data_IF_674405296663
#
_entry.id   IF_674405296663
#
_cell.length_a   1.000
_cell.length_b   1.000
_cell.length_c   1.000
_cell.angle_alpha   90.00
_cell.angle_beta   90.00
_cell.angle_gamma   90.00
#
_symmetry.space_group_name_H-M   'P 1'
#
loop_
_entity.id
_entity.type
_entity.pdbx_description
1 polymer ?
#
# COMPACT_ATOMS: atom_id res chain seq x y z
N UNK A 1 -22.13 5.20 5.92
CA UNK A 1 -22.01 4.51 6.98
C UNK A 1 -20.22 3.88 6.51
N UNK A 2 -19.35 3.44 7.36
CA UNK A 2 -18.40 3.18 7.19
C UNK A 2 -17.84 2.26 8.13
N UNK A 3 -17.68 0.92 7.74
CA UNK A 3 -17.21 -0.46 8.88
C UNK A 3 -15.62 -0.75 8.85
N UNK A 4 -14.82 -1.15 9.93
CA UNK A 4 -13.41 -1.46 9.62
C UNK A 4 -13.06 -2.56 10.51
N UNK A 5 -12.63 -3.50 9.82
CA UNK A 5 -12.18 -4.39 10.24
C UNK A 5 -10.59 -4.32 10.51
N UNK A 6 -9.94 -4.73 11.24
CA UNK A 6 -8.21 -4.53 11.71
C UNK A 6 -7.66 -5.95 11.84
N UNK A 7 -6.15 -6.04 12.03
CA UNK A 7 -5.34 -7.56 12.30
C UNK A 7 -4.60 -7.92 11.83
N UNK A 8 -3.34 -8.47 12.72
CA UNK A 8 -2.40 -8.53 11.78
C UNK A 8 -2.30 -9.60 11.10
N UNK A 9 -1.23 -9.89 10.16
CA UNK A 9 -1.24 -10.49 9.40
C UNK A 9 -1.21 -11.82 9.35
N UNK A 10 -2.15 -12.33 8.35
CA UNK A 10 -2.71 -13.82 8.64
C UNK A 10 -3.44 -14.23 9.62
N UNK A 11 -4.00 -13.23 10.11
CA UNK A 11 -5.36 -13.51 10.80
C UNK A 11 -6.87 -13.85 10.10
N UNK A 12 -6.53 -13.50 9.11
CA UNK A 12 -8.14 -14.43 8.03
C UNK A 12 -8.80 -13.24 7.88
N UNK A 13 -8.40 -11.99 8.15
CA UNK A 13 -9.26 -10.95 7.63
C UNK A 13 -10.09 -11.00 5.93
N UNK A 14 -9.40 -10.96 5.19
CA UNK A 14 -9.66 -11.56 3.95
C UNK A 14 -10.78 -12.37 3.41
N UNK A 15 -10.26 -13.63 4.56
CA UNK A 15 -11.59 -14.77 4.78
C UNK A 15 -12.73 -14.33 5.06
N UNK A 16 -12.71 -13.46 6.56
CA UNK A 16 -13.91 -12.67 6.92
C UNK A 16 -14.23 -12.29 5.74
N UNK A 17 -14.06 -11.20 5.44
CA UNK A 17 -14.67 -10.69 3.93
C UNK A 17 -15.28 -11.43 3.20
N UNK A 18 -14.57 -12.32 2.87
CA UNK A 18 -15.46 -13.84 1.48
C UNK A 18 -16.56 -14.37 2.24
N UNK A 19 -16.31 -14.87 3.85
CA UNK A 19 -17.51 -15.43 4.39
C UNK A 19 -18.79 -14.38 4.56
N UNK A 20 -18.48 -13.08 4.65
CA UNK A 20 -19.74 -12.07 4.88
C UNK A 20 -19.76 -11.91 3.20
N UNK A 21 -19.44 -12.04 2.38
CA UNK A 21 -19.40 -12.22 0.73
C UNK A 21 -20.57 -13.29 0.06
N UNK A 22 -20.26 -14.12 0.94
CA UNK A 22 -20.91 -15.37 0.09
C UNK A 22 -22.49 -15.65 0.98
N UNK A 23 -21.98 -15.06 2.31
CA UNK A 23 -23.98 -14.77 3.02
C UNK A 23 -24.53 -13.74 2.49
N UNK A 24 -24.03 -12.63 1.62
CA UNK A 24 -25.20 -12.04 1.10
C UNK A 24 -25.85 -12.03 0.00
N UNK A 25 -27.40 -11.92 0.18
CA UNK A 25 -28.18 -12.34 -0.69
C UNK A 25 -27.77 -11.38 -2.08
N UNK A 26 -27.72 -11.84 -3.60
CA UNK A 26 -27.55 -10.76 -4.89
C UNK A 26 -28.58 -10.40 -5.14
N UNK A 27 -29.85 -10.44 -4.86
CA UNK A 27 -30.95 -9.63 -4.89
C UNK A 27 -31.04 -8.63 -4.01
N UNK A 28 -31.04 -8.59 -3.10
CA UNK A 28 -30.72 -7.45 -2.41
C UNK A 28 -29.77 -6.52 -1.80
N UNK A 29 -28.58 -7.04 -2.43
CA UNK A 29 -27.11 -6.56 -2.45
C UNK A 29 -26.60 -5.73 -3.57
N UNK A 30 -26.00 -4.81 -4.16
CA UNK A 30 -25.19 -4.39 -5.04
C UNK A 30 -23.58 -4.16 -4.48
N UNK A 31 -22.79 -5.02 -4.89
CA UNK A 31 -21.43 -5.28 -3.89
C UNK A 31 -20.08 -5.20 -4.67
N UNK A 32 -19.18 -4.03 -4.55
CA UNK A 32 -17.97 -4.02 -5.31
C UNK A 32 -16.80 -3.88 -4.22
N UNK A 33 -15.79 -5.17 -4.48
CA UNK A 33 -15.12 -5.78 -3.84
C UNK A 33 -13.64 -5.61 -4.17
N UNK A 34 -12.83 -4.32 -3.72
CA UNK A 34 -11.41 -3.75 -4.17
C UNK A 34 -10.46 -4.65 -3.85
N UNK A 35 -9.74 -5.55 -4.04
CA UNK A 35 -8.40 -5.68 -3.62
C UNK A 35 -7.11 -4.92 -3.60
N UNK A 36 -6.98 -4.71 -4.37
CA UNK A 36 -5.95 -3.56 -4.67
C UNK A 36 -6.30 -2.02 -4.34
N UNK A 37 -6.06 -1.31 -3.15
CA UNK A 37 -6.44 0.03 -3.27
C UNK A 37 -5.48 1.39 -3.60
N UNK A 38 -4.48 0.44 -3.83
CA UNK A 38 -3.20 1.35 -3.85
C UNK A 38 -3.41 2.33 -5.47
N UNK A 39 -3.84 2.85 -5.90
CA UNK A 39 -4.85 3.99 -7.13
C UNK A 39 -4.91 5.32 -6.37
N UNK A 40 -5.24 6.08 -7.80
CA UNK A 40 -6.04 7.62 -7.58
C UNK A 40 -6.89 7.54 -6.77
N UNK A 41 -7.57 8.26 -6.59
CA UNK A 41 -9.10 8.08 -6.29
C UNK A 41 -10.04 7.82 -7.10
N UNK A 42 -9.43 8.63 -8.30
CA UNK A 42 -10.56 8.82 -9.79
C UNK A 42 -10.28 7.56 -9.99
N UNK A 43 -9.03 6.40 -10.19
CA UNK A 43 -8.93 4.91 -10.13
C UNK A 43 -9.84 3.95 -9.30
N UNK A 44 -9.96 4.50 -8.28
CA UNK A 44 -10.74 3.82 -7.45
C UNK A 44 -12.06 3.86 -7.32
N UNK A 45 -12.39 4.99 -7.61
CA UNK A 45 -13.73 5.44 -8.11
C UNK A 45 -14.67 4.52 -9.51
N UNK A 46 -13.66 4.37 -10.06
CA UNK A 46 -14.10 4.13 -11.21
C UNK A 46 -13.76 2.84 -11.65
N UNK A 47 -13.24 1.77 -10.65
CA UNK A 47 -13.20 0.04 -10.02
C UNK A 47 -14.55 0.16 -9.30
N UNK A 48 -15.03 1.11 -8.44
CA UNK A 48 -16.53 0.30 -7.72
C UNK A 48 -17.19 0.75 -8.41
N UNK A 49 -17.39 1.67 -10.13
CA UNK A 49 -18.41 1.95 -10.65
C UNK A 49 -18.04 0.52 -11.54
N UNK A 50 -17.67 0.35 -11.73
CA UNK A 50 -17.74 -0.90 -12.85
C UNK A 50 -17.85 -2.14 -12.62
N UNK A 51 -17.47 -2.33 -11.18
CA UNK A 51 -17.73 -3.86 -10.27
C UNK A 51 -19.53 -3.38 -9.73
N UNK A 52 -20.23 -2.31 -10.12
CA UNK A 52 -21.43 -2.33 -9.25
C UNK A 52 -22.29 -2.55 -10.56
N UNK A 53 -21.88 -1.79 -11.39
CA UNK A 53 -22.17 -1.73 -13.17
C UNK A 53 -22.25 -2.62 -13.33
N UNK A 54 -21.34 -3.49 -13.55
CA UNK A 54 -20.82 -4.38 -14.50
C UNK A 54 -20.12 -4.41 -15.54
N UNK A 55 -19.98 -2.72 -15.65
CA UNK A 55 -19.23 -2.03 -17.33
C UNK A 55 -18.60 -0.94 -16.71
N UNK A 56 -17.07 -1.10 -17.49
CA UNK A 56 -16.19 -0.75 -17.34
C UNK A 56 -16.41 1.06 -18.10
N UNK A 57 -16.08 1.83 -16.62
CA UNK A 57 -16.11 3.30 -16.47
C UNK A 57 -15.10 3.84 -17.66
N UNK A 58 -15.23 4.65 -18.71
CA UNK A 58 -14.04 4.75 -19.60
C UNK A 58 -13.93 6.80 -19.49
N UNK A 59 -14.93 7.38 -18.61
CA UNK A 59 -14.50 8.56 -18.00
C UNK A 59 -13.79 8.76 -16.81
N UNK A 60 -13.07 10.27 -17.32
CA UNK A 60 -11.91 10.00 -15.84
C UNK A 60 -11.82 11.47 -15.37
N UNK A 61 -12.48 12.05 -16.05
CA UNK A 61 -13.42 13.48 -15.09
C UNK A 61 -14.02 13.08 -13.48
N UNK A 62 -13.47 13.60 -12.67
CA UNK A 62 -14.02 13.33 -11.39
C UNK A 62 -14.90 13.55 -10.93
N UNK A 63 -15.61 14.69 -11.29
CA UNK A 63 -16.97 15.46 -11.32
C UNK A 63 -18.21 14.34 -11.99
N UNK A 64 -17.93 13.79 -13.14
CA UNK A 64 -18.83 13.01 -14.24
C UNK A 64 -18.62 11.24 -13.12
N UNK A 65 -17.78 11.29 -12.68
CA UNK A 65 -17.91 10.09 -12.16
C UNK A 65 -18.48 10.38 -10.31
N UNK A 66 -18.41 11.20 -10.10
CA UNK A 66 -19.50 11.68 -9.10
C UNK A 66 -20.70 11.60 -9.23
N UNK A 67 -21.06 12.21 -10.27
CA UNK A 67 -22.56 12.20 -10.69
C UNK A 67 -22.78 11.02 -11.65
N UNK A 68 -22.26 10.14 -12.14
CA UNK A 68 -22.60 8.41 -12.38
C UNK A 68 -22.92 7.98 -11.30
N UNK A 69 -21.93 7.59 -10.15
CA UNK A 69 -22.12 7.24 -8.50
C UNK A 69 -23.23 7.20 -8.06
N UNK A 70 -23.50 8.57 -7.97
CA UNK A 70 -24.63 8.88 -7.35
C UNK A 70 -25.76 8.72 -7.90
N UNK A 71 -26.41 9.08 -9.66
CA UNK A 71 -27.37 8.73 -10.12
C UNK A 71 -27.33 7.25 -9.96
N UNK A 72 -26.40 6.14 -10.11
CA UNK A 72 -26.30 4.32 -9.65
C UNK A 72 -26.67 4.49 -8.45
N UNK A 73 -26.50 5.16 -7.38
CA UNK A 73 -26.83 4.76 -6.01
C UNK A 73 -28.34 4.89 -5.78
N UNK A 74 -28.81 6.24 -6.05
CA UNK A 74 -30.63 6.35 -6.02
C UNK A 74 -30.96 5.44 -6.87
N UNK A 75 -30.48 5.31 -8.08
CA UNK A 75 -31.36 4.05 -8.52
C UNK A 75 -31.50 2.66 -8.08
N UNK A 76 -30.24 1.95 -7.01
CA UNK A 76 -30.51 1.00 -6.50
C UNK A 76 -31.13 1.17 -5.44
N UNK A 77 -31.09 2.23 -4.79
CA UNK A 77 -32.01 2.58 -3.30
C UNK A 77 -33.58 2.28 -3.95
N UNK A 78 -34.24 2.78 -5.77
CA UNK A 78 -35.37 2.87 -5.62
C UNK A 78 -35.41 1.26 -5.62
N UNK A 79 -34.77 0.68 -6.18
CA UNK A 79 -34.92 -0.94 -6.60
C UNK A 79 -35.44 -1.28 -5.26
N UNK A 80 -35.25 -0.86 -3.75
CA UNK A 80 -35.02 -1.35 -2.80
C UNK A 80 -33.86 -2.25 -2.46
N UNK A 81 -32.38 -2.12 -3.27
CA UNK A 81 -31.41 -3.01 -2.46
C UNK A 81 -30.69 -1.84 -2.17
N UNK A 82 -29.49 -2.89 -1.34
CA UNK A 82 -28.22 -1.69 -0.79
C UNK A 82 -27.19 -2.16 -1.62
N UNK A 83 -26.17 -0.46 -1.49
CA UNK A 83 -24.85 -0.71 -1.68
C UNK A 83 -23.55 -1.01 -0.76
N UNK A 84 -23.20 -1.98 -1.06
CA UNK A 84 -22.05 -2.44 -0.39
C UNK A 84 -20.38 -2.11 -1.02
N UNK A 85 -19.67 -1.91 -0.45
CA UNK A 85 -18.11 -1.27 -1.21
C UNK A 85 -17.62 -2.41 0.15
N UNK A 86 -16.87 -2.97 -0.13
CA UNK A 86 -15.44 -3.75 0.48
C UNK A 86 -14.17 -3.30 0.03
N UNK A 87 -13.10 -2.97 0.66
CA UNK A 87 -12.09 -2.56 -0.10
C UNK A 87 -11.29 -3.44 1.14
N UNK A 88 -10.47 -4.57 0.66
CA UNK A 88 -9.33 -5.10 1.12
C UNK A 88 -7.79 -4.24 1.06
N UNK A 89 -6.98 -4.74 2.11
CA UNK A 89 -5.66 -3.83 2.48
C UNK A 89 -5.65 -2.64 2.92
N UNK A 90 -7.07 -2.19 2.98
CA UNK A 90 -7.15 -0.50 3.22
C UNK A 90 -5.66 0.37 3.64
N UNK A 91 -4.79 -0.55 4.47
CA UNK A 91 -3.60 0.45 4.51
C UNK A 91 -2.64 0.85 3.16
N UNK A 92 -3.51 0.51 2.21
CA UNK A 92 -2.36 0.65 0.75
C UNK A 92 -3.78 2.20 0.85
N UNK A 93 -4.50 2.56 1.07
CA UNK A 93 -5.40 3.69 0.81
C UNK A 93 -4.04 5.07 1.35
N UNK A 94 -4.11 5.44 0.39
CA UNK A 94 -3.13 7.18 0.65
C UNK A 94 -4.18 7.82 1.79
N UNK A 95 -3.62 8.72 2.37
CA UNK A 95 -4.43 9.64 3.38
C UNK A 95 -5.39 10.63 2.43
N UNK A 96 -5.16 11.19 1.48
CA UNK A 96 -6.14 12.10 0.72
C UNK A 96 -6.85 11.43 0.02
N UNK A 97 -7.05 9.91 -0.31
CA UNK A 97 -7.82 9.35 -0.36
C UNK A 97 -8.62 8.75 0.41
N UNK A 98 -8.83 8.19 1.72
CA UNK A 98 -9.39 7.82 2.73
C UNK A 98 -10.21 9.04 2.95
N UNK A 99 -9.75 10.58 2.99
CA UNK A 99 -10.64 11.61 3.20
C UNK A 99 -11.61 11.69 2.10
N UNK A 100 -11.35 11.33 0.61
CA UNK A 100 -12.42 11.57 -0.60
C UNK A 100 -13.11 10.91 -0.24
N UNK A 101 -13.08 9.56 0.38
CA UNK A 101 -13.96 8.32 0.93
C UNK A 101 -14.73 8.88 2.11
N UNK A 102 -14.22 9.39 3.16
CA UNK A 102 -14.86 10.06 4.07
C UNK A 102 -16.22 11.47 3.24
N UNK A 103 -15.52 11.81 2.56
CA UNK A 103 -16.50 13.00 1.60
C UNK A 103 -17.57 12.38 1.00
N UNK A 104 -17.24 11.54 0.48
CA UNK A 104 -18.37 10.73 -0.44
C UNK A 104 -19.29 9.79 0.59
N UNK A 105 -18.93 9.65 1.91
CA UNK A 105 -20.38 9.11 2.95
C UNK A 105 -20.91 9.93 3.41
N UNK A 106 -21.35 11.21 2.79
CA UNK A 106 -21.92 12.35 3.03
C UNK A 106 -22.96 12.51 1.91
N UNK A 107 -22.80 11.00 0.55
CA UNK A 107 -24.42 10.95 0.03
C UNK A 107 -25.04 10.23 0.10
N UNK A 108 -26.14 11.17 1.12
CA UNK A 108 -27.19 10.63 1.48
C UNK A 108 -28.50 10.93 0.94
N UNK A 109 -29.34 10.06 1.65
CA UNK A 109 -30.76 10.42 1.03
C UNK A 109 -31.41 10.87 2.25
N UNK A 110 -32.19 11.83 2.23
CA UNK A 110 -32.87 12.92 3.41
C UNK A 110 -33.12 11.60 4.73
N UNK A 111 -33.50 9.94 4.45
CA UNK A 111 -34.17 9.47 5.43
C UNK A 111 -32.94 8.21 5.80
N UNK A 112 -31.87 7.97 4.71
CA UNK A 112 -30.79 6.89 4.72
C UNK A 112 -29.84 6.96 4.18
N UNK A 113 -28.88 6.48 4.50
CA UNK A 113 -27.43 6.10 3.86
C UNK A 113 -27.48 5.12 2.61
N UNK A 114 -27.14 5.74 1.28
CA UNK A 114 -27.00 5.29 0.09
C UNK A 114 -26.10 3.71 -0.03
N UNK A 115 -25.36 3.87 0.56
CA UNK A 115 -24.10 2.82 0.75
C UNK A 115 -23.43 2.80 2.28
N UNK A 116 -22.94 1.44 2.24
CA UNK A 116 -21.49 1.34 3.73
C UNK A 116 -20.51 0.87 2.40
N UNK A 117 -19.30 1.34 3.04
CA UNK A 117 -18.07 0.91 2.96
C UNK A 117 -17.31 0.05 4.20
N UNK A 118 -17.12 -0.84 4.02
CA UNK A 118 -16.54 -1.80 4.71
C UNK A 118 -14.97 -2.00 4.34
N UNK A 119 -13.94 -1.14 5.47
CA UNK A 119 -12.69 -1.50 5.36
C UNK A 119 -11.83 -2.46 5.92
N UNK A 120 -11.08 -3.51 5.21
CA UNK A 120 -10.07 -4.08 5.99
C UNK A 120 -8.62 -4.04 5.44
N UNK A 121 -7.85 -4.00 6.51
CA UNK A 121 -6.70 -3.73 6.64
C UNK A 121 -5.74 -4.01 7.99
N UNK A 122 -4.16 -3.75 7.91
CA UNK A 122 -3.55 -3.69 8.99
C UNK A 122 -3.55 -2.83 9.96
N UNK A 123 -2.83 -3.39 11.48
CA UNK A 123 -3.25 -2.10 12.48
C UNK A 123 -2.31 -1.20 12.38
N UNK A 124 -1.55 -1.20 11.21
CA UNK A 124 -1.54 0.56 10.72
C UNK A 124 -2.65 1.42 10.14
N UNK A 125 -3.37 0.41 9.60
CA UNK A 125 -4.64 1.37 9.17
C UNK A 125 -5.39 1.93 10.52
N UNK A 126 -5.45 0.94 11.59
CA UNK A 126 -5.57 1.48 12.82
C UNK A 126 -5.61 2.46 13.45
N UNK A 127 -4.41 2.90 13.73
CA UNK A 127 -3.49 4.04 13.66
C UNK A 127 -3.48 5.28 13.29
N UNK A 128 -3.66 4.76 11.84
CA UNK A 128 -4.14 6.13 10.84
C UNK A 128 -5.51 6.69 10.84
N UNK A 129 -6.38 5.94 11.22
CA UNK A 129 -7.41 6.44 11.42
C UNK A 129 -7.82 7.06 12.83
N UNK A 130 -7.33 6.65 14.12
CA UNK A 130 -6.78 6.87 15.41
C UNK A 130 -6.20 8.42 15.11
N UNK A 131 -5.44 8.40 14.49
CA UNK A 131 -4.84 10.01 14.95
C UNK A 131 -6.14 11.36 14.95
N UNK A 132 -5.53 12.03 15.63
CA UNK A 132 -6.36 13.28 15.81
C UNK A 132 -6.88 14.04 15.06
N UNK A 133 -5.59 14.34 13.56
CA UNK A 133 -5.58 14.58 12.19
C UNK A 133 -6.97 14.19 11.71
N UNK A 134 -7.73 13.08 11.66
CA UNK A 134 -8.64 12.47 11.08
C UNK A 134 -9.75 12.18 12.01
N UNK A 135 -9.68 12.63 13.33
CA UNK A 135 -11.23 12.43 14.11
C UNK A 135 -12.43 12.10 13.30
N UNK A 136 -12.49 13.63 12.18
CA UNK A 136 -13.93 13.30 11.20
C UNK A 136 -13.67 12.29 10.49
N UNK A 137 -12.85 11.43 10.01
CA UNK A 137 -13.22 10.17 9.63
C UNK A 137 -12.82 9.15 10.52
N UNK A 138 -12.69 9.03 11.95
CA UNK A 138 -13.35 8.22 12.84
C UNK A 138 -14.59 8.26 13.12
N UNK A 139 -15.22 9.35 13.56
CA UNK A 139 -16.30 9.77 13.87
C UNK A 139 -17.49 9.30 13.04
N UNK A 140 -17.27 8.46 11.92
CA UNK A 140 -18.30 8.02 11.12
C UNK A 140 -18.25 6.71 10.53
N UNK A 141 -17.26 6.07 11.53
CA UNK A 141 -16.81 4.70 11.51
C UNK A 141 -17.97 4.05 12.31
N UNK A 142 -18.79 3.40 12.08
CA UNK A 142 -20.32 3.35 12.63
C UNK A 142 -19.84 1.35 13.28
N UNK A 143 -18.72 1.06 12.90
CA UNK A 143 -18.45 -0.23 13.47
C UNK A 143 -16.93 -0.61 13.31
N UNK A 144 -16.40 -0.67 15.09
CA UNK A 144 -14.64 -0.58 14.03
C UNK A 144 -14.62 -2.38 14.99
N UNK A 145 -13.99 -2.79 14.39
CA UNK A 145 -13.65 -4.81 14.64
C UNK A 145 -12.01 -4.81 14.84
N UNK A 146 -11.52 -5.87 15.84
CA UNK A 146 -10.31 -6.19 15.77
C UNK A 146 -10.44 -7.74 15.63
N UNK A 147 -9.68 -8.21 14.47
CA UNK A 147 -9.61 -9.91 14.39
C UNK A 147 -8.42 -9.85 15.23
N UNK A 148 -8.09 -10.93 16.13
CA UNK A 148 -7.16 -11.49 17.17
C UNK A 148 -6.77 -12.90 16.53
N UNK A 149 -5.39 -13.67 17.19
CA UNK A 149 -5.30 -14.97 16.86
C UNK A 149 -6.47 -15.73 17.68
N UNK A 150 -6.33 -16.91 16.89
CA UNK A 150 -7.42 -18.13 17.82
C UNK A 150 -6.74 -17.45 19.20
N UNK A 151 -7.41 -18.10 20.18
CA UNK A 151 -7.22 -17.58 21.63
C UNK A 151 -6.47 -18.58 22.36
N UNK A 152 -6.95 -19.84 21.95
CA UNK A 152 -6.42 -21.07 22.91
C UNK A 152 -5.99 -22.19 21.94
N UNK A 153 -5.22 -23.45 22.41
CA UNK A 153 -5.07 -24.87 21.73
C UNK A 153 -6.60 -25.33 21.58
N UNK A 154 -7.39 -25.33 22.82
CA UNK A 154 -8.83 -25.53 22.54
C UNK A 154 -9.41 -25.71 21.37
N UNK A 155 -9.30 -24.17 21.33
CA UNK A 155 -9.60 -23.34 19.98
C UNK A 155 -9.46 -23.52 18.69
N UNK A 156 -7.91 -23.80 18.81
CA UNK A 156 -6.93 -24.26 17.86
C UNK A 156 -7.52 -25.41 17.58
N UNK A 157 -7.96 -26.96 17.84
CA UNK A 157 -8.51 -28.00 18.03
C UNK A 157 -9.48 -27.74 17.10
N UNK A 158 -10.56 -27.32 17.87
CA UNK A 158 -11.76 -26.77 17.15
C UNK A 158 -11.53 -26.28 15.86
N UNK A 159 -10.93 -25.26 15.44
CA UNK A 159 -10.48 -24.42 13.99
C UNK A 159 -9.98 -25.70 13.06
N UNK A 160 -8.62 -26.24 13.66
CA UNK A 160 -8.50 -27.82 12.98
C UNK A 160 -8.97 -28.92 12.08
N UNK A 161 -9.85 -29.00 13.43
CA UNK A 161 -11.42 -29.90 13.00
C UNK A 161 -12.16 -29.34 11.98
N UNK A 162 -12.65 -28.51 12.13
CA UNK A 162 -13.43 -27.84 11.70
C UNK A 162 -12.83 -27.70 9.54
N UNK A 163 -11.55 -27.59 9.44
CA UNK A 163 -11.04 -27.28 8.45
C UNK A 163 -10.49 -28.80 7.70
N UNK A 164 -10.66 -29.56 8.45
CA UNK A 164 -10.27 -31.09 8.07
C UNK A 164 -11.66 -31.27 7.40
N UNK A 165 -13.10 -31.30 8.08
CA UNK A 165 -13.98 -31.48 7.19
C UNK A 165 -14.85 -30.97 6.53
N UNK A 166 -14.10 -29.55 6.32
CA UNK A 166 -14.32 -29.08 5.37
C UNK A 166 -13.63 -29.57 4.05
N UNK A 167 -12.88 -29.96 4.28
CA UNK A 167 -11.35 -30.72 3.52
C UNK A 167 -12.35 -32.05 2.92
N UNK A 168 -13.24 -32.91 3.53
CA UNK A 168 -13.76 -33.93 3.39
C UNK A 168 -13.43 -35.20 4.27
N UNK A 169 -13.16 -34.62 5.31
CA UNK A 169 -12.59 -35.72 6.10
C UNK A 169 -13.92 -36.51 6.91
N UNK A 170 -13.62 -37.65 7.76
CA UNK A 170 -15.19 -37.92 8.13
C UNK A 170 -15.06 -37.99 9.51
N UNK A 171 -13.87 -36.63 10.80
CA UNK A 171 -14.32 -36.21 11.77
C UNK A 171 -13.00 -37.33 12.76
N UNK A 172 -12.73 -37.79 11.93
CA UNK A 172 -11.56 -38.50 12.45
C UNK A 172 -10.21 -37.74 13.22
N UNK A 173 -10.04 -37.71 14.03
CA UNK A 173 -8.84 -36.67 14.82
C UNK A 173 -7.32 -37.02 13.98
N UNK A 174 -7.02 -36.63 13.09
CA UNK A 174 -5.89 -36.71 12.14
C UNK A 174 -4.81 -36.12 12.74
N UNK A 175 -5.35 -35.18 13.53
CA UNK A 175 -4.27 -35.00 14.57
C UNK A 175 -4.37 -35.15 16.04
N UNK A 176 -3.14 -35.94 16.84
CA UNK A 176 -3.35 -36.30 18.32
C UNK A 176 -3.35 -35.06 18.92
N UNK A 177 -3.61 -34.81 20.40
CA UNK A 177 -3.57 -34.01 21.45
C UNK A 177 -2.04 -33.10 21.37
N UNK A 178 -1.06 -34.33 21.77
CA UNK A 178 0.16 -33.58 21.57
C UNK A 178 0.41 -32.93 20.39
N UNK A 179 0.07 -32.71 19.17
CA UNK A 179 0.34 -32.12 18.18
C UNK A 179 -0.12 -30.75 17.74
N UNK A 180 -1.21 -31.05 18.61
CA UNK A 180 -2.10 -29.97 18.72
C UNK A 180 -1.40 -28.94 19.76
N UNK A 181 -0.51 -29.32 20.66
CA UNK A 181 0.11 -28.54 21.32
C UNK A 181 1.41 -27.86 21.07
N UNK A 182 1.98 -28.51 20.02
CA UNK A 182 3.13 -27.84 19.10
C UNK A 182 2.93 -27.27 18.07
N UNK A 183 1.10 -27.56 17.53
CA UNK A 183 0.78 -26.96 16.63
C UNK A 183 0.55 -25.11 17.18
N UNK A 184 0.15 -24.87 18.18
CA UNK A 184 -0.04 -23.75 19.16
C UNK A 184 1.29 -22.77 19.36
N UNK A 185 2.40 -23.60 20.03
CA UNK A 185 3.17 -23.38 20.08
C UNK A 185 4.33 -22.44 18.54
N UNK A 186 4.36 -23.69 17.38
CA UNK A 186 5.21 -22.99 16.22
C UNK A 186 3.87 -22.30 15.53
N UNK A 187 2.95 -22.11 15.32
CA UNK A 187 2.27 -21.20 14.79
C UNK A 187 1.89 -19.76 15.09
N UNK A 188 3.36 -18.96 16.00
CA UNK A 188 3.09 -17.84 17.39
C UNK A 188 1.60 -17.86 17.89
N UNK A 189 1.37 -18.77 18.53
CA UNK A 189 -0.04 -18.92 19.40
C UNK A 189 -1.32 -18.34 18.88
N UNK A 190 -1.30 -19.34 17.53
CA UNK A 190 -2.84 -19.57 17.16
C UNK A 190 -2.94 -18.50 15.84
N UNK A 191 -1.79 -18.34 14.92
CA UNK A 191 -1.94 -17.16 13.50
C UNK A 191 -2.58 -18.40 12.59
N UNK A 192 -3.74 -18.02 12.29
CA UNK A 192 -4.01 -19.08 10.99
C UNK A 192 -3.56 -19.50 9.90
N UNK A 193 -3.22 -18.58 9.72
CA UNK A 193 -2.03 -18.42 8.33
C UNK A 193 -0.93 -19.52 8.66
N UNK A 194 -0.11 -19.78 9.88
CA UNK A 194 1.02 -19.98 10.15
C UNK A 194 0.16 -21.56 10.40
N UNK A 195 -0.81 -21.84 11.21
CA UNK A 195 -1.40 -23.07 11.64
C UNK A 195 -2.14 -23.42 10.53
N UNK A 196 -2.43 -23.54 9.53
CA UNK A 196 -2.39 -23.50 8.10
C UNK A 196 -1.42 -24.01 7.37
N UNK A 197 -0.49 -23.68 7.62
CA UNK A 197 0.50 -23.78 6.55
C UNK A 197 1.52 -25.18 7.16
N UNK A 198 1.69 -25.13 8.84
CA UNK A 198 2.30 -26.14 9.29
C UNK A 198 1.46 -27.39 9.15
N UNK A 199 -0.08 -27.69 9.27
CA UNK A 199 -1.07 -28.61 8.79
C UNK A 199 -1.07 -29.61 7.32
N UNK A 200 -0.75 -28.13 6.74
CA UNK A 200 -0.24 -28.87 5.33
C UNK A 200 0.60 -29.46 5.23
N UNK A 201 1.80 -29.01 5.69
CA UNK A 201 3.10 -29.80 5.68
C UNK A 201 3.12 -31.13 6.06
N UNK A 202 2.16 -31.50 7.57
CA UNK A 202 2.28 -32.47 8.56
C UNK A 202 1.49 -33.19 7.76
N UNK A 203 0.26 -32.90 7.22
CA UNK A 203 -0.46 -33.70 6.42
C UNK A 203 0.29 -34.42 5.22
N UNK A 204 0.79 -33.22 3.91
CA UNK A 204 1.90 -33.98 3.06
C UNK A 204 2.85 -35.22 3.59
N UNK A 205 3.79 -35.04 4.64
CA UNK A 205 4.63 -35.63 5.62
C UNK A 205 4.07 -36.84 6.08
N UNK A 206 2.62 -36.94 6.53
CA UNK A 206 1.99 -38.55 6.73
C UNK A 206 1.42 -38.93 5.29
N UNK A 207 0.81 -38.16 4.83
CA UNK A 207 0.63 -38.93 3.15
C UNK A 207 2.39 -39.69 2.70
N UNK A 208 3.05 -39.12 2.62
CA UNK A 208 4.19 -39.60 2.19
C UNK A 208 4.89 -40.60 2.92
N UNK A 209 5.16 -40.55 4.48
CA UNK A 209 5.68 -41.35 5.39
C UNK A 209 4.35 -42.97 5.63
N UNK A 210 3.29 -42.90 5.09
CA UNK A 210 2.14 -43.64 5.19
C UNK A 210 1.44 -43.62 6.74
N UNK A 211 1.78 -42.34 7.12
CA UNK A 211 0.56 -41.88 8.92
C UNK A 211 -0.29 -41.72 8.75
N UNK A 212 -0.96 -42.75 9.47
CA UNK A 212 -2.61 -42.33 9.52
C UNK A 212 -2.94 -40.94 10.81
N UNK A 213 -2.11 -41.06 11.70
CA UNK A 213 -2.12 -39.99 12.63
C UNK A 213 -0.93 -39.20 12.69
N UNK A 214 -1.24 -37.73 12.62
CA UNK A 214 -0.21 -36.63 12.52
C UNK A 214 0.18 -36.49 14.40
N UNK A 215 1.35 -36.86 14.59
CA UNK A 215 1.71 -36.96 16.05
C UNK A 215 2.74 -35.66 16.03
N UNK A 216 2.87 -35.34 17.60
CA UNK A 216 3.75 -33.92 18.00
C UNK A 216 4.82 -33.89 17.26
N UNK A 217 5.60 -35.35 17.36
CA UNK A 217 6.83 -35.53 16.74
C UNK A 217 7.27 -34.59 15.30
N UNK A 218 6.02 -34.89 14.61
CA UNK A 218 6.05 -34.32 13.12
C UNK A 218 5.73 -32.91 13.11
N UNK A 219 5.00 -32.75 13.68
CA UNK A 219 4.32 -31.06 13.64
C UNK A 219 5.66 -30.51 14.74
N UNK A 220 6.38 -30.83 15.27
CA UNK A 220 7.87 -30.41 16.11
C UNK A 220 8.72 -30.14 14.90
N UNK A 221 9.17 -31.15 14.25
CA UNK A 221 10.50 -31.51 13.24
C UNK A 221 10.14 -30.53 11.99
N UNK A 222 8.61 -30.10 11.77
CA UNK A 222 7.95 -29.50 10.54
C UNK A 222 8.13 -27.96 11.17
N UNK A 223 7.83 -27.56 12.29
CA UNK A 223 8.05 -26.09 13.38
C UNK A 223 9.25 -25.62 13.42
N UNK A 224 10.57 -26.28 13.70
CA UNK A 224 11.36 -26.06 14.00
C UNK A 224 11.97 -25.51 12.28
N UNK A 225 11.92 -26.65 11.00
CA UNK A 225 12.46 -26.24 9.83
C UNK A 225 12.07 -24.95 9.57
N UNK A 226 10.56 -24.54 9.90
CA UNK A 226 10.01 -23.06 9.60
C UNK A 226 10.61 -21.96 10.72
N UNK A 227 10.88 -22.13 11.79
CA UNK A 227 11.45 -20.69 12.43
C UNK A 227 13.13 -21.06 11.75
N UNK A 228 13.56 -22.01 11.58
CA UNK A 228 14.62 -21.95 11.49
C UNK A 228 15.10 -21.25 9.51
N UNK A 229 13.79 -20.88 8.84
CA UNK A 229 13.65 -20.12 7.52
C UNK A 229 13.19 -18.80 7.76
N UNK A 230 12.36 -18.45 8.87
CA UNK A 230 12.13 -17.65 9.36
C UNK A 230 13.16 -16.86 10.25
N UNK A 231 13.95 -17.18 11.10
CA UNK A 231 14.45 -16.42 12.08
C UNK A 231 15.37 -15.75 11.40
N UNK A 232 15.86 -14.27 11.78
CA UNK A 232 16.51 -13.51 11.19
C UNK A 232 17.65 -14.08 10.61
N UNK A 233 18.46 -14.06 9.57
CA UNK A 233 19.69 -14.18 8.70
C UNK A 233 20.66 -13.28 9.48
N UNK A 234 20.72 -13.60 10.93
CA UNK A 234 22.11 -13.17 11.61
C UNK A 234 23.20 -14.23 11.58
N UNK A 235 23.47 -14.31 10.51
CA UNK A 235 24.99 -14.87 10.42
C UNK A 235 25.96 -14.03 11.26
N UNK A 236 25.97 -13.68 12.43
CA UNK A 236 26.95 -13.32 13.47
C UNK A 236 28.53 -13.62 12.49
N UNK A 237 28.77 -12.73 11.67
CA UNK A 237 29.83 -12.72 11.00
C UNK A 237 31.17 -12.26 12.51
N UNK A 238 31.84 -13.50 12.96
CA UNK A 238 32.51 -13.05 14.25
C UNK A 238 33.80 -12.19 13.17
N UNK A 239 33.75 -10.79 14.13
CA UNK A 239 34.92 -10.12 13.16
C UNK A 239 36.31 -10.85 13.47
N UNK A 240 37.26 -11.03 12.25
CA UNK A 240 37.90 -11.23 12.04
C UNK A 240 39.29 -10.22 12.85
N UNK A 241 39.57 -11.21 14.19
CA UNK A 241 40.73 -10.32 14.47
C UNK A 241 41.90 -9.85 13.55
N UNK A 242 41.93 -9.11 13.39
CA UNK A 242 43.70 -8.73 12.80
C UNK A 242 44.40 -8.65 13.73
N UNK A 243 45.71 -9.34 13.16
CA UNK A 243 47.14 -9.52 14.65
C UNK A 243 47.37 -8.06 14.87
N UNK A 244 47.59 -7.81 15.71
CA UNK A 244 47.63 -6.53 16.24
C UNK A 244 49.43 -6.69 16.29
N UNK A 245 50.19 -5.68 15.57
CA UNK A 245 51.17 -5.32 15.29
C UNK A 245 52.02 -4.93 17.25
N UNK A 246 51.90 -6.05 18.13
CA UNK A 246 52.77 -5.95 19.12
C UNK A 246 54.76 -5.09 18.73
N UNK A 247 54.35 -3.61 18.60
CA UNK A 247 55.73 -3.33 18.48
C UNK A 247 56.08 -1.78 18.83
N UNK A 248 55.40 -0.68 19.94
CA UNK A 248 55.13 0.11 19.96
C UNK A 248 54.79 1.00 21.44
N UNK A 249 54.36 0.10 21.96
CA UNK A 249 53.73 0.38 23.25
C UNK A 249 55.28 0.50 24.57
N UNK A 250 56.33 -0.37 23.77
CA UNK A 250 57.85 -0.80 24.63
C UNK A 250 58.59 0.72 24.74
N UNK A 251 58.69 1.38 23.69
CA UNK A 251 59.40 2.43 23.55
C UNK A 251 59.33 4.24 24.12
N UNK A 252 57.67 4.10 24.55
CA UNK A 252 57.05 5.79 25.52
C UNK A 252 57.58 5.35 26.64
N UNK A 253 57.67 3.91 27.31
CA UNK A 253 57.42 4.17 28.86
C UNK A 253 59.05 4.40 29.60
N UNK A 254 60.03 4.57 28.86
CA UNK A 254 61.00 4.90 28.78
C UNK A 254 62.09 6.44 28.66
N UNK A 255 61.18 7.06 28.02
CA UNK A 255 61.77 8.64 28.51
C UNK A 255 61.46 9.64 28.68
N UNK A 256 60.25 9.37 29.98
CA UNK A 256 59.60 10.49 30.40
C UNK A 256 60.62 10.96 32.24
N UNK A 257 61.46 9.55 32.91
CA UNK A 257 61.95 9.86 34.29
C UNK A 257 63.35 10.71 34.09
N UNK A 258 63.52 11.55 35.25
CA UNK A 258 64.35 12.40 35.06
C UNK A 258 64.46 13.82 34.77
N UNK A 259 64.37 15.02 35.52
CA UNK A 259 64.64 15.46 36.49
C UNK A 259 63.73 16.89 37.59
N UNK A 260 63.72 16.40 39.02
CA UNK A 260 63.14 17.59 39.86
C UNK A 260 62.56 19.21 39.70
N UNK A 261 61.26 18.98 40.71
CA UNK A 261 61.39 19.72 41.12
C UNK A 261 61.24 21.22 41.85
N UNK A 262 60.30 22.02 42.81
CA UNK A 262 59.15 22.14 42.71
C UNK A 262 58.42 23.54 43.23
N UNK A 263 57.17 23.80 42.97
CA UNK A 263 56.37 25.45 43.79
C UNK A 263 54.99 25.28 43.58
N UNK A 264 53.97 25.47 43.94
CA UNK A 264 53.66 25.40 45.40
C UNK A 264 52.11 25.71 45.41
N UNK A 265 51.59 25.03 46.83
CA UNK A 265 50.60 25.19 47.36
C UNK A 265 49.13 25.40 46.32
N UNK A 266 48.39 23.87 47.34
CA UNK A 266 47.53 24.13 47.95
C UNK A 266 45.84 24.24 47.39
N UNK A 267 45.22 23.53 47.17
CA UNK A 267 43.62 23.55 47.42
C UNK A 267 43.11 23.92 48.24
N UNK A 268 41.61 23.94 48.60
CA UNK A 268 40.42 23.42 47.30
C UNK A 268 39.32 24.54 47.44
N UNK A 269 38.49 24.66 46.57
CA UNK A 269 36.91 24.55 46.77
C UNK A 269 36.25 25.37 46.78
N UNK A 270 34.96 25.14 45.90
CA UNK A 270 33.80 25.47 46.54
C UNK A 270 32.93 27.06 45.87
N UNK A 271 31.75 27.15 45.34
CA UNK A 271 30.49 28.26 45.33
C UNK A 271 30.82 29.51 44.46
N UNK A 272 29.34 29.67 43.63
CA UNK A 272 29.33 30.55 42.92
C UNK A 272 29.21 31.75 43.38
N UNK A 273 29.39 33.09 43.03
CA UNK A 273 28.79 34.54 43.46
C UNK A 273 28.11 34.90 42.51
N UNK A 274 26.86 35.32 42.74
CA UNK A 274 25.87 36.38 42.23
C UNK A 274 26.71 37.85 42.38
N UNK A 275 26.01 38.56 41.42
CA UNK A 275 25.89 39.94 41.46
C UNK A 275 24.68 40.45 40.13
N UNK A 276 23.42 40.94 40.49
CA UNK A 276 23.36 42.04 41.40
C UNK A 276 21.64 43.25 41.16
N UNK A 277 20.57 43.05 41.47
CA UNK A 277 19.93 44.55 41.91
C UNK A 277 19.51 45.19 40.42
N UNK A 278 18.56 45.95 40.15
CA UNK A 278 17.71 46.82 41.21
C UNK A 278 16.08 46.79 40.50
N UNK A 279 14.80 46.14 41.38
CA UNK A 279 14.16 47.23 41.83
C UNK A 279 12.97 47.48 40.80
N UNK A 280 11.68 47.69 40.70
CA UNK A 280 10.84 49.08 40.58
C UNK A 280 9.55 48.02 39.79
N UNK A 281 8.59 47.64 40.66
CA UNK A 281 7.36 48.39 40.97
C UNK A 281 6.53 49.33 40.05
N UNK A 282 5.18 48.68 39.12
CA UNK A 282 4.32 48.69 39.47
C UNK A 282 3.72 47.78 39.12
N UNK A 283 2.60 46.87 39.43
CA UNK A 283 1.10 46.63 39.82
C UNK A 283 0.32 47.26 38.93
N UNK A 284 -1.10 46.54 38.97
CA UNK A 284 -2.32 46.57 38.61
C UNK A 284 -2.92 47.04 37.34
N UNK A 285 -3.83 46.18 37.19
CA UNK A 285 -5.35 45.72 37.43
C UNK A 285 -6.48 45.60 36.39
N UNK A 286 -6.75 44.12 36.22
CA UNK A 286 -7.82 43.49 35.99
C UNK A 286 -8.66 44.26 34.90
N UNK A 287 -10.06 43.46 34.78
CA UNK A 287 -11.21 43.80 33.81
C UNK A 287 -10.87 43.40 32.32
N UNK A 288 -11.79 42.10 31.73
CA UNK A 288 -13.39 41.98 31.75
C UNK A 288 -14.17 43.19 31.16
N UNK A 289 -14.52 42.86 29.69
CA UNK A 289 -15.83 43.56 29.14
C UNK A 289 -15.93 42.30 28.25
N UNK A 290 -17.53 41.60 28.05
CA UNK A 290 -18.20 41.34 27.50
C UNK A 290 -19.03 42.70 26.41
N UNK A 291 -19.21 42.30 25.47
CA UNK A 291 -20.41 43.04 24.79
C UNK A 291 -21.37 42.36 23.58
N UNK A 292 -22.33 42.54 23.54
CA UNK A 292 -23.49 41.66 22.92
C UNK A 292 -23.58 41.91 21.42
N UNK A 293 -24.05 41.37 20.77
CA UNK A 293 -25.42 41.07 19.71
C UNK A 293 -25.45 42.54 18.54
N UNK A 294 -25.74 42.49 17.46
CA UNK A 294 -26.97 42.99 16.40
C UNK A 294 -27.29 42.06 15.61
N UNK A 295 -28.42 42.03 15.26
CA UNK A 295 -29.18 41.15 14.24
C UNK A 295 -29.82 42.91 13.19
N UNK A 296 -29.57 42.02 11.83
CA UNK A 296 -30.65 42.86 11.26
C UNK A 296 -30.87 41.81 9.82
N UNK A 297 -32.34 41.73 9.66
CA UNK A 297 -33.20 41.20 8.78
C UNK A 297 -32.93 42.15 7.57
N UNK A 298 -33.10 41.77 6.33
CA UNK A 298 -34.16 41.67 5.20
C UNK A 298 -34.39 40.95 4.07
N UNK A 299 -35.81 40.80 3.93
CA UNK A 299 -36.31 39.78 2.97
C UNK A 299 -35.95 40.78 1.39
N UNK A 300 -35.61 39.96 -0.21
CA UNK A 300 -36.74 40.07 -1.15
C UNK A 300 -35.57 39.56 -2.34
N UNK A 301 -36.89 38.49 -3.16
CA UNK A 301 -36.88 38.12 -3.94
C UNK A 301 -37.15 38.97 -5.51
N UNK A 302 -37.08 38.61 -6.67
CA UNK A 302 -35.98 38.18 -7.56
C UNK A 302 -36.00 39.10 -8.57
N UNK A 303 -35.01 39.70 -9.54
CA UNK A 303 -34.69 39.78 -10.90
C UNK A 303 -34.41 38.86 -12.10
N UNK A 304 -34.99 39.05 -12.60
CA UNK A 304 -34.20 37.97 -14.11
C UNK A 304 -33.67 39.16 -14.72
N UNK A 305 -32.26 39.01 -15.47
CA UNK A 305 -32.46 39.36 -17.14
C UNK A 305 -32.05 38.52 -18.04
N UNK A 306 -33.17 38.61 -18.90
CA UNK A 306 -31.86 38.53 -20.74
C UNK A 306 -31.51 37.18 -21.43
N UNK A 307 -32.43 36.67 -22.45
CA UNK A 307 -31.82 35.87 -23.24
C UNK A 307 -31.14 36.57 -24.09
N UNK A 308 -29.62 36.13 -24.55
CA UNK A 308 -29.03 36.37 -25.68
C UNK A 308 -28.82 35.57 -26.52
N UNK A 309 -29.48 35.56 -27.87
CA UNK A 309 -29.64 35.39 -28.87
C UNK A 309 -27.94 34.94 -29.83
N UNK A 310 -26.88 34.33 -30.16
CA UNK A 310 -25.84 34.24 -31.18
C UNK A 310 -26.51 32.89 -31.71
N UNK A 311 -26.41 33.54 -33.14
CA UNK A 311 -26.13 32.53 -34.62
C UNK A 311 -24.76 32.45 -35.12
N UNK A 312 -25.32 31.23 -35.58
CA UNK A 312 -23.91 30.49 -35.98
C UNK A 312 -22.53 30.84 -36.28
N UNK A 313 -21.36 30.65 -36.16
CA UNK A 313 -20.01 30.71 -37.32
C UNK A 313 -19.62 29.55 -36.90
N UNK A 314 -19.36 28.51 -38.36
CA UNK A 314 -18.72 27.69 -38.27
C UNK A 314 -17.14 27.48 -38.20
N UNK A 315 -17.15 26.33 -38.27
CA UNK A 315 -15.48 25.53 -38.45
C UNK A 315 -14.06 25.99 -36.89
N UNK A 316 -13.52 24.92 -36.20
CA UNK A 316 -12.88 23.51 -36.66
C UNK A 316 -12.66 23.19 -35.40
N UNK A 317 -12.66 21.86 -35.74
CA UNK A 317 -11.90 21.28 -34.68
C UNK A 317 -10.45 20.83 -34.82
N UNK A 318 -10.00 21.09 -33.90
CA UNK A 318 -8.42 20.54 -33.38
C UNK A 318 -8.55 20.24 -32.22
N UNK A 319 -8.23 18.68 -31.99
CA UNK A 319 -7.93 17.76 -30.78
C UNK A 319 -6.13 17.49 -31.03
N UNK A 320 -6.11 18.02 -29.36
CA UNK A 320 -4.50 17.94 -29.18
C UNK A 320 -4.33 16.76 -29.15
N UNK A 321 -4.05 15.71 -29.64
CA UNK A 321 -3.26 14.17 -29.25
C UNK A 321 -1.61 14.73 -29.01
N UNK A 322 -1.35 14.28 -28.24
CA UNK A 322 0.29 14.34 -28.17
C UNK A 322 1.07 13.85 -28.89
N UNK A 323 1.87 14.54 -29.47
CA UNK A 323 2.98 14.12 -30.66
C UNK A 323 3.61 13.23 -30.71
N UNK A 324 3.73 12.32 -31.04
CA UNK A 324 3.73 10.76 -31.40
C UNK A 324 5.65 10.89 -31.98
N UNK A 325 6.78 10.84 -31.36
CA UNK A 325 7.80 10.20 -32.19
C UNK A 325 8.08 9.09 -33.07
N UNK A 326 7.77 9.41 -34.07
CA UNK A 326 8.08 7.88 -35.17
C UNK A 326 9.48 7.85 -35.57
N UNK A 327 10.43 6.83 -35.07
CA UNK A 327 11.59 6.16 -35.90
C UNK A 327 11.61 5.29 -37.00
N UNK A 328 12.17 5.19 -37.96
CA UNK A 328 12.14 3.81 -38.92
C UNK A 328 13.56 3.44 -38.67
N UNK A 329 13.73 2.35 -37.99
CA UNK A 329 15.12 2.01 -38.47
C UNK A 329 15.05 0.02 -39.28
N UNK A 330 16.22 -0.12 -39.48
CA UNK A 330 16.23 -1.43 -39.71
C UNK A 330 16.89 -2.59 -38.86
N UNK A 331 16.13 -4.02 -38.74
CA UNK A 331 16.54 -4.87 -38.40
C UNK A 331 16.40 -6.03 -38.70
N UNK A 332 17.77 -6.50 -38.92
CA UNK A 332 17.75 -7.39 -40.10
C UNK A 332 17.50 -7.46 -41.57
N UNK A 333 16.87 -8.00 -41.92
CA UNK A 333 16.14 -7.54 -43.17
C UNK A 333 14.90 -6.90 -43.42
N UNK A 334 14.10 -6.32 -41.92
CA UNK A 334 12.71 -6.07 -41.78
C UNK A 334 12.67 -4.35 -41.31
N UNK A 335 12.39 -3.45 -42.01
CA UNK A 335 12.34 -2.08 -41.36
C UNK A 335 10.96 -1.94 -40.88
N UNK A 336 11.26 -1.64 -39.47
CA UNK A 336 10.33 -1.67 -38.08
C UNK A 336 9.87 0.08 -37.92
N UNK A 337 8.82 0.47 -37.69
CA UNK A 337 8.70 1.87 -37.07
C UNK A 337 8.76 1.56 -35.52
N UNK A 338 9.55 2.50 -35.16
CA UNK A 338 9.31 2.23 -33.15
C UNK A 338 9.09 3.90 -33.19
N UNK A 339 7.59 3.44 -32.37
CA UNK A 339 6.73 4.56 -31.36
C UNK A 339 8.11 5.17 -30.29
N UNK A 340 8.29 6.04 -30.43
CA UNK A 340 8.86 6.62 -29.04
C UNK A 340 7.70 7.90 -28.45
N UNK A 341 7.22 7.52 -27.16
CA UNK A 341 6.26 8.07 -26.72
C UNK A 341 7.17 9.45 -25.98
N UNK A 342 6.21 10.79 -26.03
CA UNK A 342 7.57 12.13 -25.66
C UNK A 342 7.31 12.27 -24.23
N UNK A 343 6.99 11.98 -23.67
CA UNK A 343 6.78 11.28 -22.18
C UNK A 343 7.96 10.45 -21.68
N UNK A 344 8.20 8.97 -22.60
CA UNK A 344 9.60 8.69 -22.44
C UNK A 344 10.43 9.33 -22.77
N UNK A 345 10.55 10.49 -23.51
CA UNK A 345 12.12 10.97 -23.91
C UNK A 345 11.82 12.89 -22.70
N UNK A 346 11.14 12.62 -22.05
CA UNK A 346 11.10 13.65 -20.81
C UNK A 346 11.19 13.21 -19.73
N UNK A 347 10.83 11.52 -19.60
CA UNK A 347 11.87 10.59 -18.78
C UNK A 347 13.40 10.63 -18.58
N UNK A 348 13.69 10.14 -20.25
CA UNK A 348 14.90 9.96 -20.07
C UNK A 348 16.06 10.56 -20.11
N UNK A 349 15.46 12.09 -20.28
CA UNK A 349 16.56 13.26 -20.09
C UNK A 349 16.65 13.21 -18.44
N UNK A 350 16.07 13.60 -17.82
CA UNK A 350 15.84 13.29 -16.00
C UNK A 350 16.19 12.19 -15.54
N UNK A 351 17.20 11.17 -16.66
CA UNK A 351 16.96 10.11 -15.26
C UNK A 351 18.58 9.72 -15.71
N UNK A 352 19.27 8.63 -14.87
CA UNK A 352 20.80 8.05 -14.88
C UNK A 352 20.71 7.28 -15.76
N UNK A 353 22.01 6.96 -16.47
CA UNK A 353 22.03 5.82 -17.76
C UNK A 353 21.18 4.60 -17.63
N UNK A 354 21.29 3.98 -16.15
CA UNK A 354 20.15 2.67 -15.71
C UNK A 354 18.93 2.98 -15.96
N UNK A 355 18.29 4.19 -15.65
CA UNK A 355 16.99 4.19 -15.64
C UNK A 355 16.86 4.41 -17.24
N UNK A 356 17.46 4.94 -18.17
CA UNK A 356 17.69 4.95 -19.43
C UNK A 356 17.17 3.79 -19.60
N UNK A 357 18.27 2.80 -19.53
CA UNK A 357 18.72 1.21 -20.15
C UNK A 357 16.90 0.46 -19.66
N UNK A 358 16.60 0.67 -18.76
CA UNK A 358 15.25 0.15 -18.56
C UNK A 358 14.20 0.68 -19.12
N UNK A 359 13.93 2.02 -19.09
CA UNK A 359 12.56 2.38 -20.32
C UNK A 359 12.91 1.86 -21.36
N UNK A 360 14.10 2.08 -22.23
CA UNK A 360 14.19 1.51 -23.27
C UNK A 360 13.88 -0.20 -24.10
N UNK A 361 14.58 -0.93 -22.58
CA UNK A 361 14.15 -2.26 -22.51
C UNK A 361 12.88 -2.73 -22.59
N UNK A 362 12.28 -1.62 -21.81
CA UNK A 362 10.29 -2.07 -21.93
C UNK A 362 9.47 -1.60 -23.09
N UNK A 363 10.06 -0.53 -23.61
CA UNK A 363 10.34 0.01 -25.14
C UNK A 363 10.20 -1.31 -26.45
N UNK A 364 10.89 -1.81 -25.77
CA UNK A 364 11.60 -3.23 -27.04
C UNK A 364 10.66 -4.08 -26.94
N UNK A 365 10.63 -4.47 -25.46
CA UNK A 365 9.69 -5.79 -25.44
C UNK A 365 7.90 -5.27 -25.79
N UNK A 366 7.63 -3.83 -25.99
CA UNK A 366 6.43 -3.36 -26.35
C UNK A 366 6.27 -3.62 -28.35
N UNK A 367 7.55 -3.31 -28.56
CA UNK A 367 7.44 -2.82 -30.25
C UNK A 367 7.65 -4.82 -30.26
N UNK A 368 8.25 -5.17 -29.65
CA UNK A 368 8.04 -6.73 -30.29
C UNK A 368 6.61 -7.92 -29.92
N UNK A 369 5.88 -7.34 -29.16
CA UNK A 369 4.72 -7.95 -28.96
C UNK A 369 3.59 -7.38 -30.38
N UNK A 370 4.27 -6.02 -30.62
CA UNK A 370 3.73 -5.16 -31.78
C UNK A 370 3.70 -5.68 -32.90
N UNK A 371 5.26 -6.24 -33.57
CA UNK A 371 5.87 -7.24 -34.79
C UNK A 371 5.81 -8.65 -34.36
N UNK A 372 5.11 -9.70 -33.88
CA UNK A 372 5.11 -11.29 -33.72
C UNK A 372 5.42 -11.54 -35.22
N UNK A 373 5.81 -11.10 -36.15
CA UNK A 373 6.43 -11.75 -37.29
C UNK A 373 7.74 -11.72 -37.32
N UNK A 374 8.53 -11.04 -36.14
CA UNK A 374 10.27 -10.75 -36.03
C UNK A 374 10.60 -12.06 -34.72
N UNK A 375 9.60 -12.65 -34.81
CA UNK A 375 9.69 -13.61 -33.47
C UNK A 375 9.18 -15.07 -34.00
N UNK A 376 8.41 -15.43 -35.09
CA UNK A 376 8.08 -16.19 -35.72
C UNK A 376 8.81 -17.66 -35.88
N UNK A 377 8.30 -18.80 -36.05
CA UNK A 377 9.43 -19.79 -36.15
C UNK A 377 10.50 -19.85 -37.44
N UNK A 378 10.51 -19.09 -38.24
CA UNK A 378 11.22 -18.37 -39.81
C UNK A 378 11.86 -17.56 -39.35
N UNK A 379 12.23 -17.18 -38.36
CA UNK A 379 12.92 -15.82 -37.97
C UNK A 379 14.17 -16.30 -37.87
N UNK A 380 15.71 -15.53 -38.44
CA UNK A 380 16.81 -16.21 -38.73
C UNK A 380 17.59 -15.71 -37.23
N UNK A 381 16.94 -15.00 -36.44
CA UNK A 381 17.43 -14.26 -35.28
C UNK A 381 16.71 -14.64 -33.68
N UNK A 382 17.84 -15.06 -33.18
CA UNK A 382 17.38 -15.05 -31.62
C UNK A 382 16.54 -13.99 -31.14
N UNK A 383 15.38 -14.25 -30.77
CA UNK A 383 14.66 -13.20 -29.76
C UNK A 383 15.46 -12.51 -28.61
N UNK A 384 16.34 -12.93 -28.08
CA UNK A 384 17.15 -11.99 -27.12
C UNK A 384 17.94 -11.52 -27.90
N UNK A 385 18.80 -11.45 -28.79
CA UNK A 385 19.24 -10.60 -30.01
C UNK A 385 18.60 -9.72 -30.25
N UNK A 386 17.29 -9.94 -31.19
CA UNK A 386 16.71 -8.60 -31.49
C UNK A 386 16.15 -8.21 -30.50
N UNK A 387 16.22 -8.38 -29.29
CA UNK A 387 15.83 -7.27 -28.05
C UNK A 387 16.44 -6.47 -27.79
N UNK A 388 18.08 -6.99 -27.92
CA UNK A 388 19.24 -6.10 -27.14
C UNK A 388 18.94 -5.26 -28.59
N UNK A 389 19.13 -5.60 -30.33
CA UNK A 389 18.79 -4.76 -30.90
C UNK A 389 18.35 -3.18 -31.41
N UNK A 390 16.96 -3.65 -30.85
CA UNK A 390 16.08 -2.32 -30.52
C UNK A 390 16.04 -1.44 -29.10
N UNK A 391 16.31 -2.25 -28.45
CA UNK A 391 17.27 -1.55 -27.02
C UNK A 391 18.20 -0.18 -27.70
N UNK A 392 19.38 -0.85 -28.22
CA UNK A 392 20.33 0.27 -28.61
C UNK A 392 20.08 1.01 -29.78
N UNK A 393 19.06 0.97 -30.31
CA UNK A 393 18.65 1.65 -31.46
C UNK A 393 17.56 3.37 -30.69
N UNK A 394 16.85 2.36 -29.82
CA UNK A 394 16.16 3.27 -29.08
C UNK A 394 16.96 4.35 -28.25
N UNK A 395 18.54 3.85 -27.48
CA UNK A 395 19.09 4.63 -26.54
C UNK A 395 19.82 5.07 -27.45
N UNK A 396 20.21 5.19 -28.94
CA UNK A 396 20.70 5.51 -29.95
C UNK A 396 20.26 7.10 -30.66
N UNK A 397 18.67 6.65 -30.66
CA UNK A 397 17.84 7.74 -31.06
C UNK A 397 17.68 9.02 -29.07
N UNK A 398 17.44 8.06 -28.24
CA UNK A 398 17.25 9.34 -27.23
C UNK A 398 18.92 10.10 -26.82
N UNK A 399 20.05 9.67 -26.91
CA UNK A 399 21.08 9.95 -26.91
C UNK A 399 21.76 11.54 -28.28
N UNK A 400 20.93 10.98 -29.67
CA UNK A 400 21.20 11.57 -30.59
C UNK A 400 20.33 13.43 -30.32
N UNK A 401 19.42 12.74 -29.85
CA UNK A 401 18.26 13.82 -29.18
C UNK A 401 18.61 14.77 -28.40
N UNK A 402 19.32 14.09 -27.57
CA UNK A 402 20.10 14.94 -25.80
C UNK A 402 21.37 15.98 -26.58
N UNK A 403 22.01 15.50 -27.96
CA UNK A 403 23.17 16.37 -28.28
C UNK A 403 22.47 17.19 -29.07
N UNK A 404 21.38 17.34 -30.04
CA UNK A 404 21.06 17.91 -30.84
C UNK A 404 20.00 19.48 -30.37
N UNK A 405 19.63 18.91 -28.95
CA UNK A 405 19.01 20.43 -27.79
C UNK A 405 20.22 21.05 -27.38
N UNK A 406 21.53 20.77 -27.22
CA UNK A 406 22.77 21.07 -25.96
C UNK A 406 23.55 22.37 -27.03
N UNK A 407 22.98 21.45 -28.69
CA UNK A 407 23.73 22.55 -29.51
C UNK A 407 22.76 23.80 -30.54
N UNK A 408 21.60 23.81 -29.43
CA UNK A 408 20.60 24.71 -29.78
C UNK A 408 20.41 25.78 -29.05
#
# INVERSE_FOLDING_TARGET
CLAVIVGEIGLGKTLSLRLILDSLQPDRYKIAFITNPDMSFVQLLREIIGQLTGQQCETKRRSELLEIFNKFLFQTADEGRKTLIFIDEANAISPANLESLRLLTNMQDDERNLFTIVLAGQMELARRLEHPRRANLFQRIGTYTRIDKIGSPDLLQDYVLTRVRLAGGDGRRVFTEDSISFLWEYSEHGVPRLVNKICKLSLKAGETNGFDEITGSVVQQIGERFQKLTGPATQKRKPRKRPADDSLQEKVERLSTLDREPFGLGEPSLQPETHQTVIGHEQGDASVVEETARSARCDDQPTAPVTETVRPMSSRQNGDTPEEICEETWIGNLKIRIEIPQNVVIQARASTKAQRMKLAGGLAAQTLQKYPQLTGPSASSDPVSLWNDITNAILTTLERRENRVSAR
#
